data_IF_721675617120
#
_entry.id   IF_721675617120
#
_cell.length_a   1.000
_cell.length_b   1.000
_cell.length_c   1.000
_cell.angle_alpha   90.00
_cell.angle_beta   90.00
_cell.angle_gamma   90.00
#
_symmetry.space_group_name_H-M   'P 1'
#
loop_
_entity.id
_entity.type
_entity.pdbx_description
1 polymer ?
#
# COMPACT_ATOMS: atom_id res chain seq x y z
N UNK A 1 10.45 9.66 7.28
CA UNK A 1 10.88 8.84 6.00
C UNK A 1 11.41 7.79 6.67
N UNK A 2 10.57 6.83 6.90
CA UNK A 2 10.47 5.20 7.01
C UNK A 2 11.89 5.10 5.82
N UNK A 3 12.84 5.01 6.16
CA UNK A 3 13.64 4.60 5.12
C UNK A 3 13.16 2.90 4.54
N UNK A 4 12.81 2.47 3.48
CA UNK A 4 12.64 1.29 3.11
C UNK A 4 13.42 -0.13 3.33
N UNK A 5 12.98 -0.29 4.60
CA UNK A 5 13.99 -1.73 5.30
C UNK A 5 13.89 -2.83 4.10
N UNK A 6 14.66 -3.26 3.66
CA UNK A 6 14.24 -4.53 3.27
C UNK A 6 13.48 -5.63 3.90
N UNK A 7 12.81 -6.65 3.03
CA UNK A 7 12.49 -7.75 3.59
C UNK A 7 12.93 -8.35 4.29
N UNK A 8 14.05 -8.55 4.30
CA UNK A 8 15.18 -9.79 4.73
C UNK A 8 15.90 -8.87 5.83
N UNK A 9 15.91 -7.52 5.97
CA UNK A 9 16.19 -7.26 7.10
C UNK A 9 15.48 -6.80 8.16
N UNK A 10 13.96 -6.99 8.09
CA UNK A 10 12.94 -6.85 8.82
C UNK A 10 12.80 -8.29 9.22
N UNK A 11 12.79 -9.19 8.82
CA UNK A 11 12.74 -10.46 8.96
C UNK A 11 13.50 -10.92 10.03
N UNK A 12 14.98 -10.18 10.11
CA UNK A 12 16.01 -10.39 10.53
C UNK A 12 15.73 -9.57 12.16
N UNK A 13 15.41 -8.60 11.69
CA UNK A 13 15.14 -7.76 13.49
C UNK A 13 14.05 -8.30 14.11
N UNK A 14 13.10 -8.69 13.21
CA UNK A 14 11.71 -9.66 14.22
C UNK A 14 12.36 -10.64 14.93
N UNK A 15 13.55 -11.70 14.03
CA UNK A 15 13.96 -12.70 14.66
C UNK A 15 14.91 -12.35 16.11
N UNK A 16 15.63 -11.38 15.53
CA UNK A 16 16.59 -11.26 16.40
C UNK A 16 16.22 -10.10 17.44
N UNK A 17 14.86 -10.03 18.01
CA UNK A 17 14.01 -8.67 18.42
C UNK A 17 13.42 -9.65 19.74
N UNK A 18 12.70 -10.79 19.29
CA UNK A 18 12.16 -12.24 20.17
C UNK A 18 13.54 -12.84 20.91
N UNK A 19 14.64 -12.98 20.32
CA UNK A 19 15.30 -13.59 21.17
C UNK A 19 16.11 -12.88 22.47
N UNK A 20 15.98 -11.38 22.07
CA UNK A 20 16.56 -10.54 22.79
C UNK A 20 15.46 -9.81 23.94
N UNK A 21 14.44 -9.27 23.62
CA UNK A 21 13.05 -8.37 23.92
C UNK A 21 13.89 -7.15 24.06
N UNK A 22 14.48 -6.98 23.88
CA UNK A 22 15.59 -5.27 23.60
C UNK A 22 15.85 -4.68 21.95
N UNK A 23 15.26 -3.91 22.31
CA UNK A 23 15.12 -2.95 20.91
C UNK A 23 16.92 -2.16 20.55
N UNK A 24 17.32 -1.89 22.00
CA UNK A 24 19.04 -1.22 21.84
C UNK A 24 19.48 -2.73 21.79
N UNK A 25 19.64 -3.73 21.94
CA UNK A 25 20.30 -4.97 22.14
C UNK A 25 20.54 -5.34 20.36
N UNK A 26 19.00 -5.13 19.85
CA UNK A 26 18.93 -5.61 18.34
C UNK A 26 19.77 -4.37 17.57
N UNK A 27 19.78 -3.15 17.73
CA UNK A 27 20.23 -2.14 17.48
C UNK A 27 22.27 -2.25 17.35
N UNK A 28 22.27 -2.41 18.35
CA UNK A 28 24.04 -2.58 18.67
C UNK A 28 24.56 -3.37 17.64
N UNK A 29 23.34 -4.54 17.87
CA UNK A 29 24.20 -6.24 16.89
C UNK A 29 24.21 -5.91 15.14
N UNK A 30 22.73 -5.10 15.13
CA UNK A 30 22.57 -4.43 13.75
C UNK A 30 23.53 -3.62 13.14
N UNK A 31 24.44 -3.03 13.95
CA UNK A 31 25.36 -2.12 13.62
C UNK A 31 26.82 -2.71 13.47
N UNK A 32 27.09 -3.67 13.96
CA UNK A 32 27.93 -4.49 14.38
C UNK A 32 27.90 -5.40 12.81
N UNK A 33 26.95 -6.14 12.62
CA UNK A 33 26.72 -7.31 11.78
C UNK A 33 26.63 -6.51 10.20
N UNK A 34 26.01 -5.65 9.94
CA UNK A 34 25.45 -5.04 8.79
C UNK A 34 26.40 -3.90 8.03
N UNK A 35 26.82 -3.10 9.14
CA UNK A 35 27.78 -1.88 9.00
C UNK A 35 26.56 -0.54 8.01
N UNK A 36 25.46 -1.13 8.11
CA UNK A 36 23.99 -0.06 7.84
C UNK A 36 23.38 0.98 8.58
N UNK A 37 22.85 1.95 8.21
CA UNK A 37 22.02 3.28 8.84
C UNK A 37 21.42 2.07 9.91
N UNK A 38 21.28 2.46 10.84
CA UNK A 38 20.75 1.52 11.42
C UNK A 38 19.21 1.93 11.76
N UNK A 39 18.09 1.84 11.70
CA UNK A 39 16.72 2.14 11.72
C UNK A 39 16.40 2.77 13.52
N UNK A 40 15.72 3.51 13.27
CA UNK A 40 15.44 3.94 14.67
C UNK A 40 14.64 2.83 15.52
N UNK A 41 15.00 3.16 16.52
CA UNK A 41 14.58 2.69 18.02
C UNK A 41 13.06 1.95 17.85
N UNK A 42 12.47 3.27 17.05
CA UNK A 42 10.85 3.46 16.91
C UNK A 42 10.48 2.36 15.92
N UNK A 43 11.16 2.11 14.80
CA UNK A 43 10.98 1.20 13.65
C UNK A 43 11.07 -0.11 14.19
N UNK A 44 11.74 -0.29 14.84
CA UNK A 44 12.20 -1.61 15.17
C UNK A 44 11.16 -1.93 16.50
N UNK A 45 11.01 -1.03 17.29
CA UNK A 45 9.81 -1.29 18.31
C UNK A 45 8.14 -1.64 17.16
N UNK A 46 7.90 -1.09 16.22
CA UNK A 46 6.98 -1.42 15.36
C UNK A 46 6.92 -2.43 14.57
N UNK A 47 8.30 -2.76 13.59
CA UNK A 47 8.32 -4.21 13.16
C UNK A 47 7.12 -5.65 13.94
N UNK A 48 7.80 -5.95 15.09
CA UNK A 48 6.65 -7.05 16.17
C UNK A 48 5.55 -6.52 16.02
N UNK A 49 5.10 -5.02 16.36
CA UNK A 49 3.45 -4.71 16.78
C UNK A 49 3.03 -4.98 15.92
N UNK A 50 3.62 -4.28 14.38
CA UNK A 50 2.85 -4.94 13.39
C UNK A 50 2.48 -6.28 12.46
N UNK A 51 3.65 -7.09 13.20
CA UNK A 51 3.46 -8.38 12.97
C UNK A 51 2.20 -8.79 13.52
N UNK A 52 2.31 -8.64 14.87
CA UNK A 52 1.42 -9.33 15.50
C UNK A 52 0.06 -8.73 15.51
N UNK A 53 0.04 -7.80 14.80
CA UNK A 53 -1.54 -7.15 14.13
C UNK A 53 -1.78 -7.46 12.52
N UNK A 54 -0.98 -7.80 12.26
CA UNK A 54 -0.77 -8.60 10.25
C UNK A 54 -0.60 -9.69 10.19
N UNK A 55 0.27 -10.45 10.95
CA UNK A 55 0.70 -11.61 10.80
C UNK A 55 1.62 -11.43 9.61
N UNK A 56 2.06 -10.22 9.31
CA UNK A 56 3.05 -10.01 7.78
C UNK A 56 4.34 -8.78 8.18
N UNK A 57 5.53 -9.01 8.05
CA UNK A 57 6.78 -8.63 8.02
C UNK A 57 7.01 -7.62 6.71
N UNK A 58 5.96 -7.88 5.64
CA UNK A 58 6.14 -7.21 4.44
C UNK A 58 6.25 -5.54 4.60
N UNK A 59 6.57 -4.71 3.47
CA UNK A 59 6.08 -3.06 3.42
C UNK A 59 4.47 -3.54 3.25
N UNK A 60 3.53 -3.20 3.67
CA UNK A 60 2.55 -2.74 2.67
C UNK A 60 2.74 -2.04 1.71
N UNK A 61 2.36 -1.80 0.47
CA UNK A 61 2.29 -1.44 -0.43
C UNK A 61 1.07 -0.06 -0.08
N UNK A 62 1.73 1.12 0.19
CA UNK A 62 0.99 2.20 0.32
C UNK A 62 -0.12 2.52 -0.92
N UNK A 63 -0.70 2.15 -0.57
CA UNK A 63 -2.05 2.09 -1.52
C UNK A 63 -2.64 3.36 -1.17
N UNK A 64 -2.48 4.65 -1.98
CA UNK A 64 -3.11 6.05 -1.99
C UNK A 64 -5.11 5.38 -2.06
N UNK A 65 -5.38 6.73 -0.99
CA UNK A 65 -6.77 6.71 -0.67
C UNK A 65 -7.48 6.55 -2.46
N UNK A 66 -8.48 5.87 -2.95
CA UNK A 66 -9.17 5.58 -4.02
C UNK A 66 -9.96 6.96 -3.83
N UNK A 67 -9.38 7.71 -5.31
CA UNK A 67 -10.75 8.75 -5.71
C UNK A 67 -11.59 8.71 -5.49
N UNK A 68 -12.41 9.58 -4.69
CA UNK A 68 -14.04 9.14 -5.08
C UNK A 68 -14.69 9.07 -6.20
N UNK A 69 -14.43 9.61 -7.25
CA UNK A 69 -14.87 9.06 -8.51
C UNK A 69 -14.83 7.60 -9.34
N UNK A 70 -13.59 6.88 -8.28
CA UNK A 70 -13.11 5.57 -8.81
C UNK A 70 -13.77 4.63 -7.74
N UNK A 71 -14.62 4.71 -7.24
CA UNK A 71 -15.99 4.13 -5.91
C UNK A 71 -16.30 2.70 -6.69
N UNK A 72 -16.07 1.99 -6.32
CA UNK A 72 -16.96 0.90 -7.17
C UNK A 72 -18.73 0.58 -7.84
N UNK A 73 -19.35 1.70 -7.10
CA UNK A 73 -20.53 2.07 -7.73
C UNK A 73 -20.88 2.85 -9.14
N UNK A 74 -19.55 3.83 -9.03
CA UNK A 74 -19.36 4.66 -10.14
C UNK A 74 -19.12 3.48 -11.20
N UNK A 75 -18.31 2.76 -11.00
CA UNK A 75 -17.46 1.68 -12.27
C UNK A 75 -19.12 0.94 -12.70
N UNK A 76 -19.82 0.36 -11.92
CA UNK A 76 -21.01 -0.07 -12.02
C UNK A 76 -21.72 0.41 -13.12
N UNK A 77 -21.77 2.17 -12.20
CA UNK A 77 -22.80 2.77 -13.06
C UNK A 77 -22.52 3.60 -14.25
N UNK A 78 -21.11 3.15 -14.79
CA UNK A 78 -20.42 3.99 -15.95
C UNK A 78 -20.23 2.54 -16.93
N UNK A 79 -20.39 1.24 -16.72
CA UNK A 79 -20.82 -0.22 -16.71
C UNK A 79 -22.08 -0.25 -18.03
N UNK A 80 -23.02 0.03 -16.58
CA UNK A 80 -24.65 -0.41 -17.09
C UNK A 80 -24.38 0.94 -18.04
N UNK A 81 -24.70 1.95 -18.30
CA UNK A 81 -24.68 3.08 -19.06
C UNK A 81 -24.28 2.89 -20.42
N UNK A 82 -22.99 2.38 -20.22
CA UNK A 82 -21.74 1.73 -21.43
C UNK A 82 -22.64 1.16 -22.51
N UNK A 83 -23.00 -0.20 -21.91
CA UNK A 83 -23.90 -1.14 -22.06
C UNK A 83 -25.20 -0.93 -22.55
N UNK A 84 -26.21 -0.15 -21.82
CA UNK A 84 -27.55 0.38 -22.17
C UNK A 84 -27.32 1.32 -23.33
N UNK A 85 -26.03 2.35 -23.38
CA UNK A 85 -26.23 3.53 -24.73
C UNK A 85 -24.91 3.92 -24.53
N UNK A 86 -24.04 3.78 -25.42
CA UNK A 86 -22.80 4.49 -25.36
C UNK A 86 -22.81 5.82 -25.43
N UNK A 87 -23.74 6.46 -26.42
CA UNK A 87 -23.70 7.93 -26.46
C UNK A 87 -24.29 9.04 -24.71
N UNK A 88 -24.74 8.53 -24.04
CA UNK A 88 -25.31 9.04 -22.54
C UNK A 88 -24.12 9.21 -21.56
N UNK A 89 -22.97 8.93 -21.62
CA UNK A 89 -22.12 9.21 -20.64
C UNK A 89 -21.69 10.53 -19.56
N UNK A 90 -22.42 11.51 -20.41
CA UNK A 90 -22.15 12.77 -20.06
C UNK A 90 -22.62 13.09 -19.13
N UNK A 91 -24.20 12.56 -18.64
CA UNK A 91 -25.15 12.17 -17.49
C UNK A 91 -25.12 11.83 -16.39
N UNK A 92 -23.75 11.71 -16.32
CA UNK A 92 -23.69 10.62 -14.86
C UNK A 92 -22.82 11.83 -13.52
N UNK A 93 -22.62 13.25 -13.77
CA UNK A 93 -22.29 14.06 -13.07
C UNK A 93 -20.84 14.05 -12.64
N UNK A 94 -20.01 12.94 -13.29
CA UNK A 94 -18.54 12.55 -13.47
C UNK A 94 -17.92 13.68 -13.81
N UNK A 95 -16.68 13.97 -13.65
CA UNK A 95 -16.05 14.63 -14.73
C UNK A 95 -15.21 14.06 -15.72
N UNK A 96 -15.22 14.30 -16.81
CA UNK A 96 -14.96 13.94 -17.79
C UNK A 96 -13.54 13.06 -18.19
N UNK A 97 -12.53 13.59 -17.49
CA UNK A 97 -11.17 13.00 -17.35
C UNK A 97 -11.15 11.73 -16.44
N UNK A 98 -12.37 12.04 -15.23
CA UNK A 98 -12.31 10.81 -14.43
C UNK A 98 -13.21 9.46 -15.00
N UNK A 99 -14.11 9.59 -16.15
CA UNK A 99 -14.95 8.84 -17.18
C UNK A 99 -14.07 8.42 -18.03
N UNK A 100 -12.96 8.92 -18.68
CA UNK A 100 -12.17 8.61 -19.43
C UNK A 100 -11.04 7.47 -18.58
N UNK A 101 -10.45 7.80 -18.02
CA UNK A 101 -9.87 6.86 -16.98
C UNK A 101 -10.59 5.40 -16.57
N UNK A 102 -11.79 5.88 -16.21
CA UNK A 102 -12.83 4.99 -16.37
C UNK A 102 -13.16 3.16 -17.29
N UNK A 103 -13.40 4.21 -18.27
CA UNK A 103 -13.43 3.50 -19.29
C UNK A 103 -12.15 2.64 -19.89
N UNK A 104 -10.99 3.49 -19.64
CA UNK A 104 -9.84 2.83 -19.88
C UNK A 104 -9.36 1.34 -18.71
N UNK A 105 -9.93 1.99 -17.31
CA UNK A 105 -9.71 0.92 -16.25
C UNK A 105 -10.39 -0.47 -16.69
N UNK A 106 -11.82 0.12 -17.51
CA UNK A 106 -12.79 -1.04 -17.59
C UNK A 106 -12.82 -1.76 -18.66
N UNK A 107 -11.49 -1.48 -19.32
CA UNK A 107 -11.22 -1.83 -21.08
C UNK A 107 -12.62 -1.79 -21.99
N UNK A 108 -13.27 -0.86 -21.69
CA UNK A 108 -14.47 -0.16 -22.69
C UNK A 108 -14.09 0.24 -23.78
N UNK A 109 -14.55 0.50 -25.38
CA UNK A 109 -13.67 0.81 -26.27
C UNK A 109 -14.40 2.89 -26.27
N UNK A 110 -13.05 3.18 -25.82
CA UNK A 110 -13.38 4.64 -26.36
C UNK A 110 -14.33 4.66 -27.91
N UNK A 111 -14.92 5.68 -27.88
CA UNK A 111 -14.91 6.48 -29.10
C UNK A 111 -14.20 7.01 -29.94
#
# INVERSE_FOLDING_TARGET
>A
MVGNLSEEHRRWILKTYWKYENAEAVRRIQENEFHLPTPSLFTIYHIPDRFETTNSFANELEHGRPRMTLIQDNEMKVALIFVNSRKKSGKLGIPRISLQRLIYQLHLKPY
#
